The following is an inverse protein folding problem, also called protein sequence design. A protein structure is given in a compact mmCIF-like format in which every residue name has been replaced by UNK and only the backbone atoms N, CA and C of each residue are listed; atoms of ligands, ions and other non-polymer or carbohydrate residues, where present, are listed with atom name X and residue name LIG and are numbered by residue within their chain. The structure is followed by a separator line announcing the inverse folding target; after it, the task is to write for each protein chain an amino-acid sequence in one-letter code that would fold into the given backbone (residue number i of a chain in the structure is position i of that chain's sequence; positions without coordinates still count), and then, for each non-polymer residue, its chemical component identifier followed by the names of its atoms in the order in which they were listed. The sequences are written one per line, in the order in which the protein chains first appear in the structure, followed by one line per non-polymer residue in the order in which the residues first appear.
data_IF_688984470989
#
_entry.id   IF_688984470989
#
_cell.length_a   1.000
_cell.length_b   1.000
_cell.length_c   1.000
_cell.angle_alpha   90.00
_cell.angle_beta   90.00
_cell.angle_gamma   90.00
#
_symmetry.space_group_name_H-M   'P 1'
#
loop_
_entity.id
_entity.type
_entity.pdbx_description
1 polymer ?
#
# COMPACT_ATOMS: atom_id res chain seq x y z
N UNK A 1 -0.49 1.80 -20.80
CA UNK A 1 -1.42 3.21 -20.01
C UNK A 1 -0.74 3.62 -19.01
N UNK A 2 -0.65 4.86 -18.24
CA UNK A 2 -0.44 5.07 -16.90
C UNK A 2 -1.86 5.34 -16.53
N UNK A 3 -2.59 5.49 -16.96
CA UNK A 3 -3.64 5.46 -16.27
C UNK A 3 -4.19 3.81 -15.29
N UNK A 4 -3.79 2.94 -15.84
CA UNK A 4 -3.89 1.14 -14.90
C UNK A 4 -2.89 1.08 -14.00
N UNK A 5 -1.57 1.81 -13.95
CA UNK A 5 -0.46 2.17 -13.32
C UNK A 5 -0.89 2.74 -12.05
N UNK A 6 -1.77 4.13 -12.23
CA UNK A 6 -2.36 4.98 -10.83
C UNK A 6 -3.33 3.83 -10.00
N UNK A 7 -3.67 3.66 -11.18
CA UNK A 7 -5.34 2.56 -10.51
C UNK A 7 -4.74 1.37 -9.30
N UNK A 8 -3.78 0.46 -10.22
CA UNK A 8 -3.22 -0.38 -9.28
C UNK A 8 -2.39 0.03 -7.88
N UNK A 9 -1.60 1.34 -7.96
CA UNK A 9 -1.17 1.91 -6.80
C UNK A 9 -1.66 2.01 -5.92
N UNK A 10 -2.99 2.61 -6.33
CA UNK A 10 -4.47 3.39 -5.43
C UNK A 10 -5.00 2.27 -5.09
N UNK A 11 -5.04 0.83 -5.64
CA UNK A 11 -5.66 -0.62 -5.20
C UNK A 11 -4.93 -1.40 -3.54
N UNK A 12 -3.42 -0.63 -4.08
CA UNK A 12 -2.71 -1.48 -3.24
C UNK A 12 -2.33 -0.70 -1.68
N UNK A 13 -2.43 0.71 -2.07
CA UNK A 13 -2.62 1.63 -0.95
C UNK A 13 -3.98 1.47 -0.29
N UNK A 14 -5.46 1.18 -0.81
CA UNK A 14 -6.13 0.78 -0.24
C UNK A 14 -5.87 -0.71 0.64
N UNK A 15 -5.15 -1.83 0.01
CA UNK A 15 -5.10 -3.04 0.72
C UNK A 15 -4.03 -2.54 2.06
N UNK A 16 -3.02 -1.47 2.19
CA UNK A 16 -2.79 -1.48 3.44
C UNK A 16 -2.96 -0.64 4.21
N UNK A 17 -4.20 0.41 3.76
CA UNK A 17 -5.06 0.88 4.72
C UNK A 17 -6.07 0.32 5.34
N UNK A 18 -6.91 -1.27 4.48
CA UNK A 18 -7.32 -2.10 5.35
C UNK A 18 -6.32 -2.89 6.53
N UNK A 19 -4.93 -3.08 5.89
CA UNK A 19 -4.14 -3.97 6.97
C UNK A 19 -4.11 -3.22 7.85
N UNK A 20 -3.72 -1.54 8.00
CA UNK A 20 -3.60 -1.08 9.24
C UNK A 20 -4.27 -1.04 9.81
N UNK A 21 -5.93 -0.67 9.60
CA UNK A 21 -6.89 -0.75 10.68
C UNK A 21 -7.36 -2.09 11.18
N UNK A 22 -6.84 -3.45 10.13
CA UNK A 22 -6.73 -4.55 11.14
C UNK A 22 -6.05 -4.75 12.21
N UNK A 23 -4.80 -4.12 11.71
CA UNK A 23 -3.36 -4.39 12.99
C UNK A 23 -4.46 -3.85 14.16
N UNK A 24 -4.73 -2.57 13.98
CA UNK A 24 -5.59 -1.45 15.17
C UNK A 24 -6.45 -2.40 15.67
N UNK A 25 -7.52 -2.80 15.08
CA UNK A 25 -8.34 -3.82 15.92
C UNK A 25 -7.71 -5.17 16.72
N UNK A 26 -6.74 -5.28 16.06
CA UNK A 26 -6.43 -6.84 16.78
C UNK A 26 -5.41 -6.25 17.98
N UNK A 27 -5.01 -5.11 18.03
CA UNK A 27 -3.93 -4.31 19.02
C UNK A 27 -5.14 -4.20 20.18
N UNK A 28 -6.38 -3.66 19.66
CA UNK A 28 -7.50 -3.09 20.34
C UNK A 28 -8.14 -4.27 21.31
N UNK A 29 -8.15 -5.92 20.47
CA UNK A 29 -8.27 -6.79 21.01
C UNK A 29 -7.74 -7.35 22.46
N UNK A 30 -6.28 -6.93 22.18
CA UNK A 30 -5.21 -7.46 22.64
C UNK A 30 -4.24 -8.58 22.31
N UNK A 31 -4.46 -8.83 20.75
CA UNK A 31 -3.90 -9.43 19.86
C UNK A 31 -2.76 -8.90 19.28
N UNK A 32 -1.47 -8.46 19.99
CA UNK A 32 -0.59 -7.76 19.94
C UNK A 32 0.18 -8.36 18.75
N UNK A 33 0.04 -9.64 18.91
CA UNK A 33 1.40 -10.65 17.49
C UNK A 33 0.50 -10.48 16.52
N UNK A 34 -0.80 -10.46 16.46
CA UNK A 34 -1.73 -10.73 14.84
C UNK A 34 -1.02 -9.17 14.20
N UNK A 35 -1.68 -8.03 15.28
CA UNK A 35 -1.56 -6.71 15.39
C UNK A 35 -0.32 -6.48 14.59
N UNK A 36 0.92 -6.65 14.65
CA UNK A 36 1.94 -6.61 14.44
C UNK A 36 2.60 -7.40 13.24
N UNK A 37 1.94 -8.95 12.95
CA UNK A 37 1.77 -9.49 11.79
C UNK A 37 0.81 -8.38 10.19
N UNK A 38 0.16 -7.91 10.70
CA UNK A 38 -0.76 -6.64 9.93
C UNK A 38 -0.12 -5.83 9.94
N UNK A 39 0.33 -5.20 10.63
CA UNK A 39 0.97 -3.67 10.90
C UNK A 39 2.31 -3.77 9.61
N UNK A 40 3.39 -5.16 9.85
CA UNK A 40 4.28 -5.38 8.73
C UNK A 40 3.61 -5.61 6.97
N UNK A 41 2.55 -6.67 7.32
CA UNK A 41 2.21 -6.69 6.21
C UNK A 41 1.59 -5.34 5.49
N UNK A 42 1.32 -4.33 6.22
CA UNK A 42 0.64 -2.96 5.29
C UNK A 42 1.46 -2.33 4.99
N UNK A 43 2.94 -1.93 5.97
CA UNK A 43 4.13 -1.61 5.70
C UNK A 43 4.84 -2.13 4.38
N UNK A 44 4.99 -3.45 3.81
CA UNK A 44 5.46 -3.94 3.13
C UNK A 44 4.20 -3.67 1.89
N UNK A 45 2.83 -3.70 1.74
CA UNK A 45 2.07 -2.96 0.77
C UNK A 45 2.30 -1.29 0.70
N UNK A 46 2.39 -0.48 1.52
CA UNK A 46 2.60 0.69 1.24
C UNK A 46 3.78 0.80 0.52
N UNK A 47 5.01 0.16 0.54
CA UNK A 47 6.17 0.38 0.10
C UNK A 47 6.35 -0.30 -1.36
N UNK A 48 5.65 -1.03 -1.75
CA UNK A 48 5.39 -1.87 -3.09
C UNK A 48 4.53 -0.68 -3.90
N UNK A 49 3.33 -0.08 -2.91
CA UNK A 49 2.34 0.91 -3.59
C UNK A 49 3.02 2.37 -3.68
N UNK A 50 4.09 2.97 -2.82
CA UNK A 50 4.88 3.81 -3.76
C UNK A 50 6.09 3.70 -4.27
N UNK A 51 6.87 1.99 -4.77
CA UNK A 51 7.32 1.93 -5.82
C UNK A 51 6.81 1.86 -7.18
N UNK A 52 5.70 0.91 -6.73
CA UNK A 52 4.82 1.15 -8.53
C UNK A 52 4.35 2.63 -8.59
N UNK A 53 4.33 3.42 -7.41
CA UNK A 53 3.31 5.04 -7.71
C UNK A 53 4.45 5.91 -8.65
N UNK A 54 5.73 5.53 -7.68
CA UNK A 54 7.24 6.39 -8.34
C UNK A 54 7.33 6.00 -9.50
N UNK A 55 7.67 4.51 -9.89
CA UNK A 55 7.56 3.91 -11.19
C UNK A 55 6.42 4.15 -12.34
N UNK A 56 5.48 4.49 -12.15
CA UNK A 56 4.18 4.90 -12.88
C UNK A 56 4.51 6.32 -13.23
N UNK A 57 4.91 7.29 -12.05
CA UNK A 57 5.17 8.55 -12.29
C UNK A 57 6.01 8.93 -13.38
N UNK A 58 7.39 7.90 -12.76
CA UNK A 58 8.92 8.03 -13.39
C UNK A 58 8.28 7.82 -14.97
N UNK A 59 7.68 6.87 -15.69
CA UNK A 59 7.43 6.31 -16.73
C UNK A 59 6.33 7.44 -17.20
N UNK A 60 5.36 8.32 -16.23
CA UNK A 60 3.97 8.97 -17.30
C UNK A 60 4.87 10.19 -17.43
N UNK A 61 5.64 10.73 -16.60
CA UNK A 61 6.94 11.93 -16.55
C UNK A 61 7.94 11.59 -18.08
N UNK A 62 8.32 10.42 -18.49
CA UNK A 62 8.59 10.28 -19.66
C UNK A 62 8.13 10.02 -21.08
N UNK A 63 6.90 9.67 -20.74
CA UNK A 63 6.05 9.61 -21.69
C UNK A 63 5.05 10.60 -22.28
N UNK A 64 5.74 11.94 -21.47
CA UNK A 64 4.98 13.31 -21.68
C UNK A 64 5.95 14.74 -22.20
N UNK A 65 7.05 13.11 -22.57
CA UNK A 65 8.36 14.07 -23.30
C UNK A 65 9.07 14.00 -24.76
#
# INVERSE_FOLDING_TARGET
MPQTSHTKAADAHEAAVKMHRSAADEHAKGDHKAGLEHAEKAVKLSKEAQERGTGAHAKSKSAAH
#
